data_IF_533844047482
#
_entry.id   IF_533844047482
#
_cell.length_a   1.000
_cell.length_b   1.000
_cell.length_c   1.000
_cell.angle_alpha   90.00
_cell.angle_beta   90.00
_cell.angle_gamma   90.00
#
_symmetry.space_group_name_H-M   'P 1'
#
loop_
_entity.id
_entity.type
_entity.pdbx_description
1 polymer ?
#
# COMPACT_ATOMS: atom_id res chain seq x y z
N UNK A 1 -5.06 10.19 -15.45
CA UNK A 1 -3.71 10.31 -16.22
C UNK A 1 -3.37 11.94 -15.74
N UNK A 2 -3.40 12.60 -14.84
CA UNK A 2 -3.41 14.25 -15.13
C UNK A 2 -2.24 14.46 -14.04
N UNK A 3 -2.19 13.72 -12.88
CA UNK A 3 -1.03 14.46 -12.04
C UNK A 3 0.36 14.34 -12.38
N UNK A 4 0.69 13.36 -12.88
CA UNK A 4 2.03 12.92 -13.69
C UNK A 4 2.83 14.04 -14.49
N UNK A 5 1.87 14.63 -14.84
CA UNK A 5 1.95 15.68 -16.11
C UNK A 5 2.93 17.20 -15.26
N UNK A 6 2.77 17.68 -13.89
CA UNK A 6 3.02 18.37 -13.03
C UNK A 6 4.47 17.99 -12.35
N UNK A 7 4.52 17.04 -12.33
CA UNK A 7 6.12 16.55 -11.81
C UNK A 7 7.14 15.50 -12.97
N UNK A 8 6.95 15.57 -14.18
CA UNK A 8 8.17 15.37 -15.02
C UNK A 8 9.08 16.20 -15.03
N UNK A 9 10.50 15.73 -15.19
CA UNK A 9 11.52 16.68 -15.49
C UNK A 9 11.85 16.70 -17.16
N UNK A 10 11.08 17.61 -17.79
CA UNK A 10 10.44 18.26 -18.92
C UNK A 10 11.94 18.42 -19.65
N UNK A 11 12.56 18.47 -19.33
CA UNK A 11 13.96 18.62 -19.80
C UNK A 11 14.70 17.13 -20.25
N UNK A 12 14.21 15.74 -19.58
CA UNK A 12 14.75 14.32 -19.80
C UNK A 12 14.19 13.77 -20.49
N UNK A 13 12.91 14.42 -20.65
CA UNK A 13 11.66 13.86 -21.96
C UNK A 13 12.01 14.46 -22.94
N UNK A 14 12.21 15.54 -23.24
CA UNK A 14 12.62 16.28 -24.32
C UNK A 14 14.12 15.61 -24.77
N UNK A 15 14.99 15.53 -24.14
CA UNK A 15 16.44 14.84 -24.66
C UNK A 15 15.91 13.08 -25.16
N UNK A 16 15.31 12.16 -24.61
CA UNK A 16 15.02 11.04 -25.08
C UNK A 16 14.27 11.08 -26.19
N UNK A 17 13.38 11.99 -26.44
CA UNK A 17 12.79 11.68 -27.38
C UNK A 17 13.41 12.77 -28.95
N UNK A 18 14.33 13.23 -28.64
CA UNK A 18 15.64 13.80 -29.84
C UNK A 18 16.25 12.45 -30.04
N UNK A 19 16.86 11.99 -28.74
CA UNK A 19 17.55 10.71 -29.61
C UNK A 19 16.65 9.53 -29.68
N UNK A 20 15.28 9.83 -30.30
CA UNK A 20 14.61 9.06 -30.52
C UNK A 20 13.98 8.25 -29.87
N UNK A 21 14.09 7.98 -28.45
CA UNK A 21 13.58 7.32 -27.61
C UNK A 21 12.36 7.97 -26.96
N UNK A 22 11.01 7.88 -27.26
CA UNK A 22 9.74 8.14 -26.98
C UNK A 22 9.75 8.35 -25.19
N UNK A 23 9.72 9.57 -24.46
CA UNK A 23 9.62 9.68 -23.47
C UNK A 23 8.19 9.03 -22.95
N UNK A 24 7.30 8.63 -23.54
CA UNK A 24 5.97 8.25 -23.10
C UNK A 24 5.95 7.17 -23.36
N UNK A 25 6.68 6.24 -23.68
CA UNK A 25 6.49 4.67 -23.92
C UNK A 25 7.18 4.06 -22.63
N UNK A 26 7.06 2.84 -22.56
CA UNK A 26 7.15 2.26 -21.52
C UNK A 26 9.00 1.98 -20.77
N UNK A 27 9.39 2.55 -21.93
CA UNK A 27 10.79 2.22 -21.88
C UNK A 27 11.51 3.66 -21.68
N UNK A 28 11.13 4.36 -21.88
CA UNK A 28 11.14 5.93 -22.13
C UNK A 28 10.66 6.35 -20.39
N UNK A 29 9.69 5.89 -19.80
CA UNK A 29 9.48 6.15 -18.42
C UNK A 29 10.64 5.25 -17.32
N UNK A 30 11.37 4.15 -17.72
CA UNK A 30 11.44 3.35 -16.98
C UNK A 30 13.14 4.38 -16.85
N UNK A 31 13.36 4.86 -18.53
CA UNK A 31 14.59 5.42 -18.24
C UNK A 31 14.88 6.77 -17.13
N UNK A 32 13.49 7.70 -17.64
CA UNK A 32 13.51 8.96 -16.66
C UNK A 32 13.48 8.56 -15.01
N UNK A 33 12.62 7.43 -14.98
CA UNK A 33 12.23 6.93 -13.81
C UNK A 33 13.72 6.33 -12.81
N UNK A 34 14.76 5.52 -13.36
CA UNK A 34 15.96 5.20 -13.42
C UNK A 34 16.52 6.16 -12.87
N UNK A 35 16.68 7.37 -14.04
CA UNK A 35 17.52 8.53 -13.82
C UNK A 35 17.45 9.55 -12.80
N UNK A 36 15.96 9.54 -12.22
CA UNK A 36 15.30 10.41 -11.10
C UNK A 36 15.91 9.74 -9.94
N UNK A 37 15.75 7.98 -9.77
CA UNK A 37 16.35 7.70 -8.86
C UNK A 37 17.18 7.67 -8.18
N UNK A 38 18.50 7.76 -9.19
CA UNK A 38 20.00 8.09 -8.91
C UNK A 38 20.06 9.60 -8.71
N UNK A 39 19.92 10.32 -9.26
CA UNK A 39 19.47 12.08 -8.52
C UNK A 39 19.28 11.88 -7.08
N UNK A 40 18.29 11.67 -7.23
CA UNK A 40 18.01 11.69 -5.58
C UNK A 40 18.35 10.76 -4.04
N UNK A 41 18.89 9.55 -5.21
CA UNK A 41 20.01 8.68 -4.08
C UNK A 41 20.86 9.88 -3.90
N UNK A 42 21.38 10.10 -5.41
CA UNK A 42 23.40 11.23 -5.02
C UNK A 42 22.88 12.03 -4.49
N UNK A 43 21.65 12.82 -4.33
CA UNK A 43 21.08 13.93 -3.70
C UNK A 43 21.32 13.71 -2.22
N UNK A 44 20.43 12.51 -1.67
CA UNK A 44 20.49 12.71 -0.07
C UNK A 44 21.91 11.72 0.17
N UNK A 45 22.88 11.07 -0.19
CA UNK A 45 24.21 11.15 -0.03
C UNK A 45 25.47 12.24 0.18
N UNK A 46 24.95 13.46 -1.11
CA UNK A 46 25.64 14.59 -0.74
C UNK A 46 25.36 15.36 0.36
N UNK A 47 24.05 15.26 0.36
CA UNK A 47 23.66 16.29 1.38
C UNK A 47 23.12 15.86 2.64
N UNK A 48 23.29 14.36 2.47
CA UNK A 48 22.67 14.00 4.25
C UNK A 48 21.07 14.63 4.70
N UNK A 49 20.35 15.18 3.53
CA UNK A 49 18.76 15.70 4.28
C UNK A 49 17.98 14.79 4.04
N UNK A 50 17.23 14.66 5.07
CA UNK A 50 15.79 13.36 5.51
C UNK A 50 14.51 13.92 4.29
N UNK A 51 14.88 15.34 4.09
CA UNK A 51 14.20 15.70 2.39
C UNK A 51 13.93 14.77 1.36
N UNK A 52 15.22 14.40 0.92
CA UNK A 52 15.04 13.28 -0.41
C UNK A 52 14.80 12.27 -0.33
N UNK A 53 14.32 11.56 0.83
CA UNK A 53 14.02 10.17 1.24
C UNK A 53 12.50 9.67 0.50
N UNK A 54 11.39 10.64 0.37
CA UNK A 54 10.39 10.37 0.20
C UNK A 54 10.41 10.34 -1.25
N UNK A 55 11.30 11.63 -1.76
CA UNK A 55 11.61 11.24 -3.42
C UNK A 55 12.44 10.06 -4.18
N UNK A 56 12.84 9.41 -3.13
CA UNK A 56 13.43 8.31 -3.28
C UNK A 56 12.63 7.05 -3.61
N UNK A 57 11.96 6.78 -2.37
CA UNK A 57 10.78 6.03 -2.24
C UNK A 57 10.00 6.32 -3.75
N UNK A 58 9.47 7.25 -3.71
CA UNK A 58 8.57 7.77 -4.82
C UNK A 58 9.11 7.04 -6.51
N UNK A 59 10.74 7.49 -6.42
CA UNK A 59 10.83 6.91 -7.61
C UNK A 59 11.16 5.75 -7.50
N UNK A 60 11.64 5.52 -7.04
CA UNK A 60 12.12 3.38 -6.36
C UNK A 60 10.67 3.04 -6.89
N UNK A 61 9.77 2.63 -6.55
CA UNK A 61 8.47 2.96 -6.65
C UNK A 61 7.66 2.31 -7.94
N UNK A 62 8.15 3.63 -8.93
CA UNK A 62 8.25 4.46 -10.03
C UNK A 62 8.73 3.38 -10.96
N UNK A 63 10.05 3.26 -10.41
CA UNK A 63 11.03 1.93 -11.41
C UNK A 63 10.51 0.33 -11.20
N UNK A 64 10.23 0.59 -10.00
CA UNK A 64 9.45 -0.97 -10.09
C UNK A 64 8.34 -1.21 -11.29
N UNK A 65 7.93 -0.31 -10.83
CA UNK A 65 6.28 -0.09 -11.99
C UNK A 65 6.44 -0.42 -13.36
N UNK A 66 7.20 0.55 -13.62
CA UNK A 66 7.57 0.63 -15.24
C UNK A 66 8.78 -0.94 -15.68
N UNK A 67 10.01 -0.84 -14.91
CA UNK A 67 10.90 -1.80 -15.30
C UNK A 67 9.52 -3.41 -15.19
N UNK A 68 9.11 -3.44 -14.38
CA UNK A 68 8.27 -4.78 -14.09
C UNK A 68 7.01 -4.56 -15.63
N UNK A 69 6.81 -3.59 -15.97
CA UNK A 69 6.12 -3.65 -17.60
C UNK A 69 6.90 -3.99 -18.28
N UNK A 70 7.92 -3.17 -18.42
CA UNK A 70 8.73 -3.76 -19.77
C UNK A 70 9.17 -5.09 -19.81
N UNK A 71 9.51 -5.55 -18.71
CA UNK A 71 9.86 -6.86 -18.89
C UNK A 71 9.17 -7.78 -18.72
N UNK A 72 7.76 -7.60 -18.40
CA UNK A 72 6.66 -8.90 -18.70
C UNK A 72 5.55 -8.03 -20.23
N UNK A 73 5.63 -6.87 -20.67
CA UNK A 73 5.05 -6.54 -21.71
C UNK A 73 4.89 -7.47 -22.81
N UNK A 74 5.47 -8.26 -23.15
CA UNK A 74 5.14 -9.38 -24.38
C UNK A 74 5.37 -10.77 -23.78
N UNK A 75 5.33 -11.06 -22.31
CA UNK A 75 4.97 -12.42 -21.78
C UNK A 75 3.51 -12.44 -21.37
N UNK A 76 3.31 -13.86 -21.24
CA UNK A 76 1.72 -14.22 -20.80
C UNK A 76 1.59 -13.56 -19.29
N UNK A 77 1.54 -12.34 -18.64
CA UNK A 77 0.87 -11.97 -17.67
C UNK A 77 0.54 -12.96 -16.92
N UNK A 78 0.91 -12.79 -15.26
CA UNK A 78 0.18 -13.91 -14.79
C UNK A 78 -1.11 -12.62 -14.51
N UNK A 79 -2.22 -13.91 -14.32
CA UNK A 79 -3.48 -13.09 -13.62
C UNK A 79 -3.11 -12.79 -12.53
N UNK A 80 -3.99 -11.49 -12.14
CA UNK A 80 -3.60 -10.51 -10.78
C UNK A 80 -2.43 -10.12 -10.91
N UNK A 81 -1.19 -10.31 -11.55
CA UNK A 81 0.76 -9.44 -11.84
C UNK A 81 0.13 -8.50 -10.79
N UNK A 82 -0.45 -7.40 -11.44
CA UNK A 82 -0.45 -5.91 -10.55
C UNK A 82 -0.66 -6.04 -9.43
N UNK A 83 -1.43 -6.64 -8.82
CA UNK A 83 -1.64 -7.11 -7.32
C UNK A 83 -0.67 -7.61 -6.94
N UNK A 84 -0.22 -8.53 -7.86
CA UNK A 84 1.22 -9.17 -6.24
C UNK A 84 2.18 -8.08 -6.32
N UNK A 85 2.71 -6.94 -7.51
CA UNK A 85 3.12 -5.65 -7.38
C UNK A 85 3.03 -4.96 -6.21
N UNK A 86 1.46 -4.78 -5.69
CA UNK A 86 1.02 -3.91 -4.96
C UNK A 86 1.36 -4.46 -3.52
N UNK A 87 1.41 -5.81 -3.59
CA UNK A 87 1.80 -6.84 -2.05
C UNK A 87 3.32 -6.15 -2.40
N UNK A 88 4.13 -6.87 -2.82
CA UNK A 88 5.58 -6.66 -2.82
C UNK A 88 6.01 -5.02 -2.41
N UNK A 89 5.70 -4.20 -3.29
CA UNK A 89 5.46 -2.86 -2.84
C UNK A 89 4.77 -2.48 -1.45
N UNK A 90 3.79 -2.89 -1.00
CA UNK A 90 3.04 -3.48 0.60
C UNK A 90 4.17 -3.33 2.00
N UNK A 91 5.03 -4.58 1.21
CA UNK A 91 5.60 -5.45 2.33
C UNK A 91 7.17 -4.23 1.85
N UNK A 92 7.61 -4.15 1.19
CA UNK A 92 8.57 -3.06 0.79
C UNK A 92 8.38 -1.68 1.77
N UNK A 93 7.35 -1.33 1.65
CA UNK A 93 7.04 -0.09 2.14
C UNK A 93 7.11 -0.24 4.26
N UNK A 94 6.20 -1.50 4.48
CA UNK A 94 5.97 -1.97 5.75
C UNK A 94 7.93 -2.20 6.38
N UNK A 95 8.66 -2.85 5.47
CA UNK A 95 9.78 -2.91 6.24
C UNK A 95 10.88 -1.65 5.80
N UNK A 96 10.73 -0.84 4.62
CA UNK A 96 10.89 0.69 5.08
C UNK A 96 10.72 1.29 6.53
N UNK A 97 9.28 1.30 7.02
CA UNK A 97 8.68 1.87 7.78
C UNK A 97 9.77 1.90 9.59
N UNK A 98 9.96 0.00 9.37
CA UNK A 98 10.45 -0.73 10.86
C UNK A 98 11.51 0.27 10.25
N UNK A 99 12.67 0.10 9.24
CA UNK A 99 13.72 0.46 9.21
C UNK A 99 14.23 2.06 9.72
N UNK A 100 12.90 2.72 9.40
CA UNK A 100 13.12 4.06 9.83
C UNK A 100 12.74 4.23 11.22
N UNK A 101 12.20 3.36 11.96
CA UNK A 101 11.94 3.54 13.50
C UNK A 101 12.93 3.31 13.71
N UNK A 102 14.21 2.57 13.63
CA UNK A 102 15.48 2.63 14.22
C UNK A 102 16.18 3.33 13.84
N UNK A 103 16.29 4.16 12.45
CA UNK A 103 17.21 5.39 12.61
C UNK A 103 16.32 6.66 12.86
N UNK A 104 15.43 7.05 14.40
CA UNK A 104 14.09 7.71 14.79
C UNK A 104 14.01 8.93 13.96
N UNK A 105 13.61 8.33 12.77
CA UNK A 105 12.89 9.30 12.17
C UNK A 105 11.34 9.61 11.87
N UNK A 106 10.28 9.88 12.91
CA UNK A 106 9.09 9.38 13.27
C UNK A 106 8.06 9.62 12.38
N UNK A 107 8.13 11.09 11.30
CA UNK A 107 7.52 11.67 10.33
C UNK A 107 7.33 9.90 9.04
N UNK A 108 8.54 9.69 8.49
CA UNK A 108 8.85 8.63 7.54
C UNK A 108 8.09 7.33 8.09
N UNK A 109 7.93 7.31 9.41
CA UNK A 109 7.21 5.96 9.93
C UNK A 109 6.29 6.25 10.09
N UNK A 110 5.33 7.10 10.03
CA UNK A 110 4.16 7.24 9.83
C UNK A 110 3.60 6.84 8.23
N UNK A 111 4.25 7.18 7.73
CA UNK A 111 3.51 7.41 5.85
C UNK A 111 4.26 6.30 5.21
N UNK A 112 5.21 5.87 5.59
CA UNK A 112 5.73 4.60 5.01
C UNK A 112 5.01 3.20 5.60
N UNK A 113 4.20 3.44 6.99
CA UNK A 113 3.23 1.89 7.67
C UNK A 113 1.89 2.48 6.69
N UNK A 114 1.69 3.20 6.54
CA UNK A 114 0.35 4.07 6.16
C UNK A 114 0.21 3.48 4.60
N UNK A 115 0.96 3.91 4.06
CA UNK A 115 1.08 3.37 2.46
C UNK A 115 1.14 1.88 2.39
N UNK A 116 2.51 1.77 3.22
CA UNK A 116 2.64 0.15 3.04
C UNK A 116 1.63 -1.27 3.37
N UNK A 117 0.86 -0.62 4.80
CA UNK A 117 -0.30 -1.43 5.06
C UNK A 117 -1.70 -1.12 3.88
N UNK A 118 -1.75 0.12 3.71
CA UNK A 118 -2.90 0.55 2.33
C UNK A 118 -2.91 -0.46 1.10
N UNK A 119 -1.51 -0.88 0.69
CA UNK A 119 -0.90 -1.13 -0.47
C UNK A 119 -1.37 -3.03 -0.38
N UNK A 120 -0.64 -2.88 0.57
CA UNK A 120 -0.52 -4.44 1.09
C UNK A 120 -2.15 -5.47 1.46
N UNK A 121 -2.96 -4.26 2.55
CA UNK A 121 -4.41 -5.35 2.12
C UNK A 121 -4.99 -4.39 1.10
N UNK A 122 -4.96 -3.63 0.28
CA UNK A 122 -5.76 -2.98 -0.62
C UNK A 122 -5.55 -4.19 -1.76
N UNK A 123 -4.42 -4.42 -2.24
CA UNK A 123 -3.74 -5.45 -3.22
C UNK A 123 -4.36 -7.27 -2.73
N UNK A 124 -4.22 -7.39 -1.26
CA UNK A 124 -5.12 -8.31 -0.75
C UNK A 124 -6.28 -8.74 -1.11
N UNK A 125 -7.02 -7.61 -0.38
CA UNK A 125 -8.44 -7.27 -1.13
C UNK A 125 -9.55 -7.73 -2.70
N UNK A 126 -8.41 -6.91 -2.96
CA UNK A 126 -8.53 -7.11 -4.54
C UNK A 126 -8.04 -8.70 -5.36
N UNK A 127 -7.04 -9.42 -4.43
CA UNK A 127 -6.55 -10.54 -4.73
C UNK A 127 -8.04 -11.58 -4.31
N UNK A 128 -8.61 -11.50 -3.50
CA UNK A 128 -9.95 -12.31 -3.05
C UNK A 128 -11.01 -12.23 -3.92
N UNK A 129 -11.10 -11.34 -4.69
CA UNK A 129 -11.85 -11.29 -5.79
C UNK A 129 -13.38 -11.27 -5.47
N UNK A 130 -14.35 -11.06 -6.30
CA UNK A 130 -15.92 -11.07 -6.36
C UNK A 130 -16.15 -11.85 -6.93
N UNK A 131 -17.37 -12.47 -6.16
CA UNK A 131 -18.24 -13.24 -6.91
C UNK A 131 -18.64 -13.05 -8.82
N UNK A 132 -18.17 -13.81 -9.19
CA UNK A 132 -18.54 -15.60 -9.45
C UNK A 132 -16.81 -15.50 -9.19
N UNK A 133 -15.84 -15.23 -9.42
CA UNK A 133 -14.22 -15.33 -10.25
C UNK A 133 -13.27 -14.81 -8.68
N UNK A 134 -14.08 -16.06 -7.65
CA UNK A 134 -13.23 -15.81 -6.40
C UNK A 134 -12.08 -16.37 -5.93
N UNK A 135 -10.84 -15.82 -5.55
CA UNK A 135 -9.98 -16.82 -5.39
C UNK A 135 -10.01 -17.27 -3.76
N UNK A 136 -10.50 -18.29 -3.84
CA UNK A 136 -10.26 -19.26 -2.70
C UNK A 136 -9.32 -19.13 -1.56
N UNK A 137 -7.98 -19.12 -2.15
CA UNK A 137 -6.75 -19.06 -0.97
C UNK A 137 -6.83 -17.64 -0.58
N UNK A 138 -7.17 -16.34 -1.22
CA UNK A 138 -7.14 -15.04 -0.71
C UNK A 138 -8.13 -15.06 0.38
N UNK A 139 -9.48 -15.39 -0.04
CA UNK A 139 -10.67 -15.41 0.81
C UNK A 139 -10.56 -16.12 2.54
N UNK A 140 -9.81 -17.21 2.22
CA UNK A 140 -9.16 -17.74 4.05
C UNK A 140 -8.10 -16.87 3.90
N UNK A 141 -7.43 -16.83 3.40
CA UNK A 141 -5.90 -15.75 4.14
C UNK A 141 -6.26 -14.11 4.62
N UNK A 142 -7.01 -13.78 3.75
CA UNK A 142 -7.25 -12.17 4.19
C UNK A 142 -7.90 -11.79 5.41
N UNK A 143 -9.31 -12.95 5.76
CA UNK A 143 -9.58 -12.65 7.32
C UNK A 143 -8.22 -12.65 8.41
N UNK A 144 -7.30 -13.44 8.40
CA UNK A 144 -6.19 -14.18 8.88
C UNK A 144 -4.85 -12.88 8.97
N UNK A 145 -5.04 -12.18 7.86
CA UNK A 145 -4.08 -10.67 7.54
C UNK A 145 -5.04 -9.78 7.98
N UNK A 146 -6.20 -9.81 8.48
CA UNK A 146 -6.28 -8.59 8.79
C UNK A 146 -6.32 -8.43 10.67
N UNK A 147 -6.41 -9.75 10.97
CA UNK A 147 -5.74 -10.01 12.63
C UNK A 147 -4.76 -9.99 12.89
N UNK A 148 -3.39 -10.21 11.87
CA UNK A 148 -2.48 -10.17 11.94
C UNK A 148 -1.76 -8.29 11.70
N UNK A 149 -2.84 -7.80 10.89
CA UNK A 149 -2.34 -5.79 11.06
C UNK A 149 -2.89 -5.61 12.21
N UNK A 150 -4.12 -6.07 13.27
CA UNK A 150 -3.99 -5.44 14.54
C UNK A 150 -3.07 -5.79 15.05
N UNK A 151 -2.45 -7.52 15.53
CA UNK A 151 -1.25 -7.77 16.15
C UNK A 151 0.17 -6.97 15.79
N UNK A 152 -0.02 -6.41 14.56
CA UNK A 152 1.03 -5.60 14.23
C UNK A 152 0.92 -4.53 14.50
N UNK A 153 -0.17 -3.83 14.82
CA UNK A 153 -0.25 -2.43 15.17
C UNK A 153 -0.01 -2.39 16.45
N UNK A 154 -0.08 -3.36 17.48
CA UNK A 154 -0.18 -3.44 18.97
C UNK A 154 1.78 -3.60 18.91
N UNK A 155 1.94 -4.31 18.14
CA UNK A 155 4.01 -4.81 18.59
C UNK A 155 4.58 -3.63 18.36
N UNK A 156 4.32 -2.95 17.30
CA UNK A 156 4.86 -1.54 16.66
C UNK A 156 4.05 -0.38 17.54
N UNK A 157 3.08 -0.47 18.08
CA UNK A 157 2.47 1.02 18.87
C UNK A 157 2.26 1.79 17.80
N UNK A 158 1.60 1.73 16.67
CA UNK A 158 1.46 2.72 15.52
C UNK A 158 0.31 2.64 15.16
N UNK A 159 -0.31 3.98 15.05
CA UNK A 159 -1.94 4.64 15.08
C UNK A 159 -2.18 4.17 13.97
N UNK A 160 -1.50 4.50 12.93
CA UNK A 160 -1.60 4.62 11.56
C UNK A 160 -1.55 3.23 10.99
N UNK A 161 -1.49 2.49 11.59
CA UNK A 161 -1.37 0.67 11.43
C UNK A 161 -2.79 0.30 11.56
N UNK A 162 -3.20 0.92 12.75
CA UNK A 162 -4.49 0.56 13.67
C UNK A 162 -5.71 1.27 13.14
N UNK A 163 -5.40 2.04 11.93
CA UNK A 163 -6.60 2.85 11.81
C UNK A 163 -6.50 2.48 10.06
N UNK A 164 -5.94 1.82 9.22
CA UNK A 164 -5.89 1.05 8.37
C UNK A 164 -6.11 -0.30 8.38
N UNK A 165 -6.18 -1.05 9.21
CA UNK A 165 -6.50 -2.21 9.68
C UNK A 165 -7.89 -2.23 9.76
N UNK A 166 -8.14 -1.02 10.57
CA UNK A 166 -10.10 -0.65 10.87
C UNK A 166 -10.34 -0.72 9.72
N UNK A 167 -10.17 0.24 8.50
CA UNK A 167 -10.71 0.72 7.47
C UNK A 167 -10.83 -0.52 6.63
N UNK A 168 -10.28 -1.43 6.33
CA UNK A 168 -10.05 -2.50 5.22
C UNK A 168 -11.01 -3.59 6.31
N UNK A 169 -11.08 -4.10 7.58
CA UNK A 169 -12.22 -4.65 8.36
C UNK A 169 -13.52 -4.00 7.87
N UNK A 170 -13.38 -2.91 7.70
CA UNK A 170 -14.79 -2.46 7.15
C UNK A 170 -15.04 -2.65 6.05
N UNK A 171 -14.35 -2.48 5.30
CA UNK A 171 -14.36 -2.57 3.81
C UNK A 171 -14.90 -4.12 3.85
N UNK A 172 -13.98 -5.11 4.10
CA UNK A 172 -14.07 -6.46 4.08
C UNK A 172 -15.84 -7.09 4.44
N UNK A 173 -16.08 -6.51 5.80
CA UNK A 173 -17.39 -7.12 6.16
C UNK A 173 -18.94 -6.29 5.23
N UNK A 174 -18.02 -4.58 4.33
CA UNK A 174 -19.14 -4.58 3.40
C UNK A 174 -19.19 -5.32 2.53
N UNK A 175 -18.39 -5.76 1.78
CA UNK A 175 -18.13 -6.81 0.48
C UNK A 175 -18.83 -8.32 1.08
N UNK A 176 -18.67 -8.57 2.12
CA UNK A 176 -19.34 -10.05 2.65
C UNK A 176 -20.54 -9.81 2.62
N UNK A 177 -21.36 -8.65 3.29
CA UNK A 177 -22.46 -8.25 3.02
C UNK A 177 -23.23 -8.26 1.82
N UNK A 178 -22.55 -7.19 0.66
CA UNK A 178 -23.41 -7.15 -0.50
C UNK A 178 -22.75 -8.72 -1.59
N UNK A 179 -22.15 -9.65 -1.68
CA UNK A 179 -21.97 -11.06 -1.96
C UNK A 179 -22.88 -11.70 -1.32
N UNK A 180 -23.34 -11.85 0.06
CA UNK A 180 -23.73 -13.27 0.49
C UNK A 180 -25.20 -12.40 0.95
N UNK A 181 -25.61 -11.22 1.12
CA UNK A 181 -26.79 -11.02 2.03
C UNK A 181 -27.66 -9.34 0.97
N UNK A 182 -27.18 -9.45 -0.28
CA UNK A 182 -28.16 -8.86 -1.14
C UNK A 182 -28.57 -9.12 -1.78
N UNK A 183 -29.15 -10.29 -1.58
CA UNK A 183 -30.81 -10.82 -2.14
C UNK A 183 -31.39 -11.37 -1.21
N UNK A 184 -31.32 -11.28 0.16
CA UNK A 184 -32.27 -11.50 1.07
C UNK A 184 -32.71 -10.40 2.24
N UNK A 185 -33.62 -10.43 3.25
CA UNK A 185 -34.28 -9.54 3.94
C UNK A 185 -32.71 -9.45 5.56
N UNK A 186 -32.07 -10.18 5.25
CA UNK A 186 -30.98 -10.41 5.46
C UNK A 186 -29.76 -9.20 6.31
N UNK A 187 -29.86 -7.77 5.04
CA UNK A 187 -29.15 -7.04 4.87
C UNK A 187 -29.48 -5.77 6.46
N UNK A 188 -30.41 -5.97 6.78
CA UNK A 188 -31.05 -4.62 8.52
C UNK A 188 -30.21 -6.05 9.25
N UNK A 189 -29.92 -6.85 9.34
CA UNK A 189 -29.64 -8.24 10.47
C UNK A 189 -27.87 -8.12 10.54
N UNK A 190 -27.49 -8.01 9.18
CA UNK A 190 -25.99 -7.86 8.80
C UNK A 190 -25.66 -6.95 8.76
N UNK A 191 -26.66 -5.87 8.61
CA UNK A 191 -25.77 -4.14 9.44
C UNK A 191 -26.10 -4.05 11.30
N UNK A 192 -27.07 -5.32 11.88
CA UNK A 192 -26.83 -4.95 13.28
C UNK A 192 -25.45 -5.90 13.64
N UNK A 193 -25.35 -7.18 12.80
CA UNK A 193 -24.62 -8.05 13.41
C UNK A 193 -22.99 -6.96 13.28
N UNK A 194 -22.73 -6.60 11.99
CA UNK A 194 -21.45 -5.77 11.53
C UNK A 194 -21.31 -4.22 12.55
N UNK A 195 -22.55 -4.03 13.14
CA UNK A 195 -22.70 -2.85 14.00
C UNK A 195 -22.39 -3.00 15.25
N UNK A 196 -22.16 -4.64 15.49
CA UNK A 196 -22.22 -5.52 17.09
C UNK A 196 -20.71 -5.37 16.93
N UNK A 197 -20.37 -6.02 15.71
CA UNK A 197 -18.46 -6.17 15.82
C UNK A 197 -17.47 -5.18 16.16
N UNK A 198 -18.24 -3.80 14.83
CA UNK A 198 -17.55 -2.66 14.81
C UNK A 198 -17.45 -1.62 16.10
N UNK A 199 -18.35 -2.36 17.16
CA UNK A 199 -18.15 -1.46 18.44
C UNK A 199 -17.37 -2.75 19.19
N UNK A 200 -17.72 -4.07 19.19
CA UNK A 200 -16.53 -4.84 19.64
C UNK A 200 -15.14 -4.38 19.17
N UNK A 201 -14.43 -4.69 17.86
CA UNK A 201 -13.07 -4.14 17.59
C UNK A 201 -13.07 -2.51 18.07
N UNK A 202 -13.98 -1.81 17.78
CA UNK A 202 -14.13 -0.35 18.59
C UNK A 202 -13.33 -0.53 20.42
N UNK A 203 -13.66 -1.44 20.93
CA UNK A 203 -13.71 -1.39 22.37
C UNK A 203 -12.37 -1.81 22.98
N UNK A 204 -12.15 -2.98 21.65
CA UNK A 204 -10.99 -3.63 21.93
C UNK A 204 -9.71 -2.92 21.56
N UNK A 205 -9.75 -2.03 20.63
CA UNK A 205 -9.12 -0.91 20.19
C UNK A 205 -8.67 0.15 21.43
N UNK A 206 -10.04 0.51 21.85
CA UNK A 206 -9.60 1.66 22.98
C UNK A 206 -9.07 1.26 24.08
N UNK A 207 -9.50 -0.83 24.42
CA UNK A 207 -8.59 -1.10 25.36
C UNK A 207 -7.34 -1.01 25.33
N UNK A 208 -6.83 -1.72 24.04
CA UNK A 208 -5.52 -1.48 24.21
C UNK A 208 -5.02 -0.06 24.08
N UNK A 209 -5.65 1.09 23.59
CA UNK A 209 -5.29 2.17 24.02
C UNK A 209 -4.69 3.01 25.23
N UNK A 210 -5.61 2.53 26.01
CA UNK A 210 -5.85 2.62 27.57
C UNK A 210 -4.20 2.02 27.93
N UNK A 211 -4.28 0.76 27.70
CA UNK A 211 -2.84 0.38 28.21
C UNK A 211 -1.48 0.66 27.60
N UNK A 212 -1.86 1.36 26.77
CA UNK A 212 -0.42 2.07 25.93
C UNK A 212 -0.33 3.24 26.73
N UNK A 213 -1.56 4.12 26.76
CA UNK A 213 -0.94 5.34 27.67
C UNK A 213 -0.19 5.21 28.98
N UNK A 214 -0.79 3.92 30.00
CA UNK A 214 -0.61 3.88 31.24
C UNK A 214 1.15 3.74 31.58
N UNK A 215 1.26 3.40 30.35
CA UNK A 215 2.84 3.01 30.39
C UNK A 215 3.77 3.74 30.64
N UNK A 216 3.33 5.10 30.33
CA UNK A 216 3.96 6.25 29.58
C UNK A 216 4.06 7.44 31.16
N UNK A 217 3.21 6.79 32.14
CA UNK A 217 3.19 7.92 33.87
C UNK A 217 3.84 7.10 34.66
#
# INVERSE_FOLDING_TARGET
MTISLVTYPIGIGTTLDLVGVSAMEMGGLTIIGSILFIIYFASYFAFKTWLFLPFIVAAGSSVFITFTNLLFENALTPKHFNEYRGLVLGITYIALGYYFSLVRKPSMVSIMYFLGFILFLGASIVLTGFKPNINVFWQFAYPFLLVLTFYVSVLLQSKEILIVGTIFTFAEILKLTSEYFSQSLGWPIALIIAGLVIMGVGYFSFEVNKRLIKQHS
#
